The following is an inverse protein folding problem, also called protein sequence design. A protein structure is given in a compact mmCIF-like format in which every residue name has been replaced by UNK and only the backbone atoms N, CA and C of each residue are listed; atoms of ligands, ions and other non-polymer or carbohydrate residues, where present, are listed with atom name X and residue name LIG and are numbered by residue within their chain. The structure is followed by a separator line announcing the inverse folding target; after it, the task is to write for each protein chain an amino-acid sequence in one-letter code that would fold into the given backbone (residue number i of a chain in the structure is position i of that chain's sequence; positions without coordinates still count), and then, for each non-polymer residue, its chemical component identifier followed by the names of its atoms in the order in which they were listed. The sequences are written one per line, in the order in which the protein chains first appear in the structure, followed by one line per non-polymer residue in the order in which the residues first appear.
data_IF_931069105275
#
_entry.id   IF_931069105275
#
_cell.length_a   1.000
_cell.length_b   1.000
_cell.length_c   1.000
_cell.angle_alpha   90.00
_cell.angle_beta   90.00
_cell.angle_gamma   90.00
#
_symmetry.space_group_name_H-M   'P 1'
#
loop_
_entity.id
_entity.type
_entity.pdbx_description
1 polymer ?
#
# COMPACT_ATOMS: atom_id res chain seq x y z
N UNK A 1 -53.94 5.11 22.59
CA UNK A 1 -54.07 3.67 22.44
C UNK A 1 -54.02 3.52 20.69
N UNK A 2 -52.68 3.14 20.75
CA UNK A 2 -52.29 2.80 19.31
C UNK A 2 -51.14 2.14 19.35
N UNK A 3 -51.60 0.87 18.87
CA UNK A 3 -50.54 -0.38 18.90
C UNK A 3 -49.07 -0.10 17.91
N UNK A 4 -47.93 -0.29 18.30
CA UNK A 4 -46.71 -0.50 17.32
C UNK A 4 -45.78 -1.69 17.13
N UNK A 5 -46.46 -1.92 15.67
CA UNK A 5 -45.72 -3.49 15.61
C UNK A 5 -44.70 -3.68 15.79
N UNK A 6 -44.24 -4.78 16.63
CA UNK A 6 -42.88 -5.08 16.83
C UNK A 6 -42.45 -6.17 15.93
N UNK A 7 -41.60 -5.27 14.95
CA UNK A 7 -40.56 -6.33 13.81
C UNK A 7 -39.61 -7.02 14.67
N UNK A 8 -39.56 -8.11 14.70
CA UNK A 8 -38.84 -9.00 14.90
C UNK A 8 -37.53 -9.13 14.12
N UNK A 9 -36.40 -8.76 14.17
CA UNK A 9 -35.52 -8.83 13.43
C UNK A 9 -34.74 -10.12 13.45
N UNK A 10 -35.36 -11.04 12.27
CA UNK A 10 -34.85 -12.30 11.79
C UNK A 10 -33.50 -12.26 11.70
N UNK A 11 -32.78 -13.00 12.98
CA UNK A 11 -31.27 -12.73 12.47
C UNK A 11 -31.05 -14.17 11.81
N UNK A 12 -30.43 -14.21 10.26
CA UNK A 12 -29.40 -14.81 9.64
C UNK A 12 -28.75 -15.89 9.96
N UNK A 13 -29.00 -17.26 10.09
CA UNK A 13 -27.92 -18.24 10.71
C UNK A 13 -27.07 -17.90 9.97
N UNK A 14 -25.63 -17.70 11.00
CA UNK A 14 -24.56 -17.92 10.98
C UNK A 14 -23.88 -18.79 10.06
N UNK A 15 -23.83 -18.97 8.32
CA UNK A 15 -23.37 -20.10 7.90
C UNK A 15 -21.94 -19.98 8.04
N UNK A 16 -21.86 -21.45 8.79
CA UNK A 16 -20.12 -21.91 8.90
C UNK A 16 -19.93 -22.31 8.09
N UNK A 17 -18.82 -21.51 7.00
CA UNK A 17 -17.85 -21.74 5.95
C UNK A 17 -16.99 -22.52 6.18
N UNK A 18 -16.94 -23.51 6.18
CA UNK A 18 -15.65 -25.13 6.25
C UNK A 18 -14.21 -24.27 5.95
N UNK A 19 -13.38 -24.34 6.59
CA UNK A 19 -12.26 -23.96 5.80
C UNK A 19 -11.44 -25.50 5.71
N UNK A 20 -11.66 -25.57 4.73
CA UNK A 20 -10.97 -26.56 3.72
C UNK A 20 -9.41 -26.39 4.48
N UNK A 21 -8.96 -27.65 4.55
CA UNK A 21 -7.58 -27.18 4.77
C UNK A 21 -7.08 -27.52 3.21
N UNK A 22 -6.16 -26.03 3.42
CA UNK A 22 -5.34 -25.96 2.34
C UNK A 22 -4.40 -26.93 2.16
N UNK A 23 -3.92 -27.65 1.53
CA UNK A 23 -3.05 -28.97 1.39
C UNK A 23 -1.74 -27.73 0.10
N UNK A 24 -0.88 -27.55 1.33
CA UNK A 24 0.07 -26.62 0.49
C UNK A 24 0.79 -27.13 -0.44
N UNK A 25 0.40 -27.48 -1.41
CA UNK A 25 1.25 -28.27 -2.68
C UNK A 25 2.78 -27.39 -3.43
N UNK A 26 3.72 -28.14 -2.72
CA UNK A 26 5.11 -27.12 -3.64
C UNK A 26 5.13 -27.16 -5.36
N UNK A 27 5.01 -26.02 -5.94
CA UNK A 27 4.68 -25.45 -7.26
C UNK A 27 2.84 -25.41 -8.02
N UNK A 28 2.41 -25.39 -6.89
CA UNK A 28 1.06 -24.67 -7.62
C UNK A 28 0.75 -23.89 -6.91
N UNK A 29 0.20 -22.65 -6.63
CA UNK A 29 -0.33 -21.91 -6.25
C UNK A 29 -2.06 -21.63 -6.68
N UNK A 30 -2.68 -22.00 -5.82
CA UNK A 30 -4.10 -22.17 -6.07
C UNK A 30 -4.63 -21.34 -6.64
N UNK A 31 -4.19 -19.86 -5.77
CA UNK A 31 -4.64 -18.53 -6.27
C UNK A 31 -4.66 -18.14 -7.68
N UNK A 32 -3.60 -18.50 -7.86
CA UNK A 32 -3.16 -18.39 -9.26
C UNK A 32 -3.82 -17.83 -10.67
N UNK A 33 -5.03 -19.24 -9.89
CA UNK A 33 -5.88 -18.97 -11.11
C UNK A 33 -6.70 -17.61 -10.86
N UNK A 34 -7.55 -17.18 -10.03
CA UNK A 34 -7.98 -16.02 -9.68
C UNK A 34 -7.67 -14.71 -9.09
N UNK A 35 -6.16 -14.63 -9.68
CA UNK A 35 -5.40 -13.52 -9.41
C UNK A 35 -4.97 -12.66 -10.86
N UNK A 36 -5.07 -12.26 -11.48
CA UNK A 36 -4.79 -11.31 -12.29
C UNK A 36 -3.83 -9.82 -11.76
N UNK A 37 -2.56 -10.45 -12.68
CA UNK A 37 -1.39 -9.78 -12.89
C UNK A 37 -1.42 -8.69 -13.64
N UNK A 38 -2.12 -7.65 -13.78
CA UNK A 38 -2.64 -6.59 -14.72
C UNK A 38 -0.68 -6.27 -15.32
N UNK A 39 0.57 -6.39 -14.22
CA UNK A 39 2.10 -5.70 -14.84
C UNK A 39 2.49 -6.90 -13.86
N UNK A 40 3.64 -7.43 -15.01
CA UNK A 40 4.98 -8.13 -14.35
C UNK A 40 5.91 -7.56 -14.51
N UNK A 41 6.34 -6.01 -14.41
CA UNK A 41 7.30 -5.27 -14.69
C UNK A 41 7.12 -4.89 -13.51
N UNK A 42 8.89 -4.78 -12.64
CA UNK A 42 9.01 -4.00 -11.67
C UNK A 42 9.42 -2.86 -11.65
N UNK A 43 9.15 -1.72 -10.82
CA UNK A 43 9.82 -0.15 -10.96
C UNK A 43 11.04 -0.72 -10.46
N UNK A 44 12.16 0.12 -11.66
CA UNK A 44 13.32 0.72 -10.76
C UNK A 44 13.25 0.93 -9.36
N UNK A 45 14.13 1.02 -8.66
CA UNK A 45 14.36 1.53 -7.94
C UNK A 45 14.28 3.20 -7.93
N UNK A 46 13.77 4.03 -7.27
CA UNK A 46 13.64 5.37 -7.11
C UNK A 46 12.88 6.20 -8.52
N UNK A 47 11.93 4.98 -9.00
CA UNK A 47 11.01 5.43 -10.02
C UNK A 47 9.80 4.95 -9.60
N UNK A 48 8.64 5.81 -10.27
CA UNK A 48 7.38 5.06 -9.92
C UNK A 48 6.31 5.07 -10.98
N UNK A 49 5.97 3.63 -10.85
CA UNK A 49 5.05 3.10 -12.06
C UNK A 49 3.68 3.38 -11.88
N UNK A 50 2.72 3.59 -12.90
CA UNK A 50 1.38 4.04 -12.65
C UNK A 50 0.58 2.78 -12.43
N UNK A 51 -0.32 2.04 -11.82
CA UNK A 51 -1.09 1.15 -11.24
C UNK A 51 -2.42 0.86 -11.21
N UNK A 52 -2.77 2.17 -11.28
CA UNK A 52 -4.49 2.36 -11.66
C UNK A 52 -4.38 4.26 -11.97
N UNK A 53 -5.51 4.61 -12.37
CA UNK A 53 -5.24 6.17 -12.20
C UNK A 53 -5.08 7.23 -11.06
N UNK A 54 -4.11 7.65 -10.78
CA UNK A 54 -3.63 8.94 -9.81
C UNK A 54 -3.07 7.80 -8.67
N UNK A 55 -3.01 6.53 -8.89
CA UNK A 55 -2.30 5.89 -7.86
C UNK A 55 -0.62 5.00 -8.65
N UNK A 56 0.00 5.14 -8.06
CA UNK A 56 1.42 5.09 -8.28
C UNK A 56 2.43 4.13 -7.12
N UNK A 57 2.84 3.05 -7.73
CA UNK A 57 3.90 2.14 -6.88
C UNK A 57 5.26 2.84 -7.09
N UNK A 58 5.52 2.54 -5.75
CA UNK A 58 7.07 2.70 -5.09
C UNK A 58 7.54 1.88 -5.25
N UNK A 59 8.83 1.87 -5.70
CA UNK A 59 9.65 0.14 -4.81
C UNK A 59 10.78 0.62 -4.58
N UNK A 60 11.22 0.23 -3.17
CA UNK A 60 12.19 0.84 -2.28
C UNK A 60 13.35 -0.14 -1.99
N UNK A 61 14.57 -0.48 -1.64
CA UNK A 61 15.13 -1.36 -1.84
C UNK A 61 15.27 -1.20 0.18
N UNK A 62 15.37 -2.75 0.49
CA UNK A 62 15.78 -3.33 1.85
C UNK A 62 16.58 -4.28 2.22
N UNK A 63 17.69 -4.23 3.24
CA UNK A 63 18.76 -4.61 3.80
C UNK A 63 18.94 -5.83 4.13
N UNK A 64 17.65 -6.62 3.65
CA UNK A 64 17.10 -7.99 4.43
C UNK A 64 17.14 -9.21 3.23
N UNK A 65 16.61 -10.09 3.69
CA UNK A 65 16.26 -11.33 3.07
C UNK A 65 14.64 -10.73 1.85
N UNK A 66 14.32 -10.00 2.09
CA UNK A 66 13.30 -9.39 1.66
C UNK A 66 14.30 -8.11 0.82
N UNK A 67 14.60 -8.08 0.24
CA UNK A 67 15.34 -7.05 -0.41
C UNK A 67 14.76 -6.15 -1.10
N UNK A 68 13.47 -5.45 -0.86
CA UNK A 68 12.46 -4.57 -1.23
C UNK A 68 11.24 -4.70 -0.46
N UNK A 69 10.83 -3.10 -0.40
CA UNK A 69 9.61 -2.80 0.27
C UNK A 69 8.63 -1.76 -0.80
N UNK A 70 7.28 -1.79 -0.85
CA UNK A 70 6.26 -0.89 -2.07
C UNK A 70 5.66 0.04 -1.00
N UNK A 71 5.75 1.16 -1.43
CA UNK A 71 5.12 1.98 -1.35
C UNK A 71 4.16 2.39 -1.98
N UNK A 72 3.55 3.71 -1.58
CA UNK A 72 2.38 4.47 -2.65
C UNK A 72 2.51 6.03 -2.66
N UNK A 73 2.53 6.29 -4.29
CA UNK A 73 2.18 7.92 -4.13
C UNK A 73 0.38 7.96 -4.57
N UNK A 74 0.01 8.90 -4.03
CA UNK A 74 -1.86 8.69 -4.29
C UNK A 74 -2.16 10.51 -4.89
N UNK A 75 -2.13 10.57 -6.38
CA UNK A 75 -3.17 12.11 -6.70
C UNK A 75 -3.98 12.59 -5.72
N UNK A 76 -3.83 13.36 -5.37
CA UNK A 76 -5.10 14.09 -4.95
C UNK A 76 -5.71 15.32 -5.45
N UNK A 77 -5.24 15.22 -6.34
CA UNK A 77 -5.17 16.39 -7.99
C UNK A 77 -3.96 17.92 -7.77
N UNK A 78 -4.82 18.31 -6.89
CA UNK A 78 -3.63 19.67 -6.01
C UNK A 78 -2.53 19.26 -5.47
N UNK A 79 -2.22 18.14 -5.26
CA UNK A 79 -1.32 17.55 -4.04
C UNK A 79 -1.21 15.98 -4.15
N UNK A 80 -0.26 15.54 -3.44
CA UNK A 80 0.36 14.31 -3.25
C UNK A 80 0.44 13.77 -1.83
N UNK A 81 -0.39 12.75 -1.75
CA UNK A 81 -0.69 11.78 -0.20
C UNK A 81 0.68 10.49 -0.84
N UNK A 82 1.49 10.55 0.65
CA UNK A 82 2.87 9.34 0.46
C UNK A 82 1.97 8.20 1.20
N UNK A 83 2.04 6.89 1.07
CA UNK A 83 1.41 5.53 1.90
C UNK A 83 2.83 5.03 2.14
N UNK A 84 3.32 5.05 3.43
CA UNK A 84 4.54 4.60 4.06
C UNK A 84 5.81 5.33 3.25
N UNK A 85 6.98 4.74 4.07
CA UNK A 85 7.95 5.99 3.80
C UNK A 85 9.32 5.55 3.96
N UNK A 86 9.74 4.07 4.34
CA UNK A 86 11.03 3.44 4.55
C UNK A 86 11.49 3.31 5.52
N UNK A 87 12.45 2.75 5.23
CA UNK A 87 13.75 2.66 6.45
C UNK A 87 14.32 4.04 6.80
N UNK A 88 14.64 4.39 8.00
CA UNK A 88 15.59 5.97 8.24
C UNK A 88 16.87 5.69 7.54
N UNK A 89 16.93 5.54 6.23
CA UNK A 89 18.46 5.21 5.62
C UNK A 89 18.65 6.16 4.43
N UNK A 90 19.92 6.91 4.83
CA UNK A 90 20.32 7.63 4.00
C UNK A 90 19.94 7.07 2.02
N UNK A 91 20.21 6.17 1.45
CA UNK A 91 19.74 5.67 0.34
C UNK A 91 18.48 6.10 0.18
N UNK A 92 17.46 5.71 0.84
CA UNK A 92 16.50 5.77 0.71
C UNK A 92 15.83 7.15 1.03
N UNK A 93 16.34 8.18 1.28
CA UNK A 93 16.15 9.45 1.35
C UNK A 93 16.83 9.98 -0.21
N UNK A 94 18.17 9.53 -0.70
CA UNK A 94 18.31 9.91 -1.82
C UNK A 94 17.29 9.70 -2.91
N UNK A 95 16.74 8.46 -2.91
CA UNK A 95 15.73 8.22 -3.68
C UNK A 95 14.27 8.57 -4.07
N UNK A 96 14.09 8.92 -2.63
CA UNK A 96 13.20 9.94 -2.30
C UNK A 96 13.11 10.90 -2.71
N UNK A 97 14.38 11.79 -2.60
CA UNK A 97 14.90 12.98 -3.53
C UNK A 97 14.60 13.11 -4.85
N UNK A 98 14.96 11.92 -5.24
CA UNK A 98 15.23 11.68 -6.73
C UNK A 98 13.46 11.45 -7.52
N UNK A 99 12.69 11.02 -6.71
CA UNK A 99 10.87 11.31 -6.93
C UNK A 99 10.65 12.15 -7.28
N UNK A 100 10.82 13.27 -5.40
CA UNK A 100 10.19 14.59 -5.59
C UNK A 100 11.07 15.28 -6.62
N UNK A 101 12.38 15.12 -7.16
CA UNK A 101 12.76 16.16 -8.44
C UNK A 101 11.92 15.76 -9.76
N UNK A 102 11.59 14.34 -10.22
CA UNK A 102 11.51 14.03 -11.14
C UNK A 102 10.05 13.78 -11.08
N UNK A 103 8.77 13.78 -10.22
CA UNK A 103 7.70 13.00 -10.74
C UNK A 103 6.60 14.07 -9.61
N UNK A 104 6.80 14.87 -8.79
CA UNK A 104 5.99 15.59 -8.52
C UNK A 104 5.21 16.50 -9.04
N UNK A 105 5.96 16.87 -10.13
CA UNK A 105 5.12 18.19 -10.81
C UNK A 105 5.04 19.20 -10.45
N UNK A 106 5.86 19.52 -9.48
CA UNK A 106 5.45 21.31 -8.60
C UNK A 106 4.02 20.73 -7.94
N UNK A 107 3.55 20.13 -7.79
CA UNK A 107 2.27 19.75 -6.69
C UNK A 107 3.28 19.58 -5.30
N UNK A 108 2.46 20.00 -4.16
CA UNK A 108 3.14 19.94 -2.70
C UNK A 108 2.69 18.28 -2.27
N UNK A 109 3.35 17.91 -1.31
CA UNK A 109 2.76 16.72 -0.64
C UNK A 109 2.23 17.22 0.66
N UNK A 110 1.31 17.01 1.42
CA UNK A 110 -0.24 17.34 2.21
C UNK A 110 0.10 16.30 3.20
N UNK A 111 -0.09 15.41 2.65
CA UNK A 111 -0.17 13.82 4.13
C UNK A 111 1.07 12.72 3.37
N UNK A 112 1.34 12.18 4.35
CA UNK A 112 2.03 11.11 4.66
C UNK A 112 0.85 10.16 5.88
N UNK A 113 0.77 9.05 5.15
CA UNK A 113 0.20 8.18 5.77
C UNK A 113 1.13 6.62 5.96
N UNK A 114 1.13 5.90 7.39
CA UNK A 114 1.54 5.20 7.89
C UNK A 114 1.00 3.90 8.05
N UNK A 115 0.97 2.91 7.18
CA UNK A 115 -0.02 1.64 7.47
C UNK A 115 0.34 1.18 9.14
N UNK A 116 1.76 1.05 9.52
CA UNK A 116 2.06 0.62 10.64
C UNK A 116 3.29 0.90 10.96
N UNK A 117 3.49 0.09 12.57
CA UNK A 117 4.68 1.43 13.53
C UNK A 117 5.94 0.46 12.46
N UNK A 118 6.67 -0.44 11.65
CA UNK A 118 7.63 -1.08 11.91
C UNK A 118 8.10 -0.12 11.14
N UNK A 119 9.71 -0.31 11.27
CA UNK A 119 10.67 0.71 11.03
C UNK A 119 11.07 0.96 9.55
N UNK A 120 10.23 -0.44 8.54
CA UNK A 120 10.72 0.14 7.17
C UNK A 120 9.11 0.33 6.34
N UNK A 121 8.46 1.03 7.26
CA UNK A 121 7.04 1.80 7.21
C UNK A 121 6.73 2.97 7.22
N UNK A 122 7.92 3.28 8.71
CA UNK A 122 7.66 4.52 9.79
C UNK A 122 8.83 5.21 9.69
N UNK A 123 10.21 4.83 9.25
CA UNK A 123 11.00 5.31 9.48
C UNK A 123 11.72 6.61 9.07
N UNK A 124 11.02 6.73 7.63
CA UNK A 124 11.51 8.14 7.39
C UNK A 124 10.03 9.49 7.57
N UNK A 125 9.02 9.09 8.67
CA UNK A 125 7.86 9.49 8.58
C UNK A 125 8.11 10.94 9.11
N UNK A 126 8.82 11.68 9.98
CA UNK A 126 9.69 12.21 10.68
C UNK A 126 10.46 13.15 9.65
N UNK A 127 11.00 12.89 9.06
CA UNK A 127 11.79 13.26 7.58
C UNK A 127 10.96 13.58 6.60
N UNK A 128 10.49 13.05 6.05
CA UNK A 128 9.03 13.78 5.39
C UNK A 128 8.11 14.77 6.02
N UNK A 129 8.05 14.89 7.24
CA UNK A 129 7.24 16.06 7.82
C UNK A 129 8.15 17.21 8.17
N UNK A 130 9.21 16.84 8.25
CA UNK A 130 10.02 18.16 7.92
C UNK A 130 10.11 18.76 6.31
N UNK A 131 10.51 18.27 5.78
CA UNK A 131 10.03 18.29 4.23
C UNK A 131 9.40 19.13 3.70
N UNK A 132 8.39 18.86 4.37
CA UNK A 132 6.98 19.18 3.56
C UNK A 132 6.16 19.87 4.40
#
# INVERSE_FOLDING_TARGET
MSDLPGGAAKLLPFTYFPILPIFWQPGRNPLSKFVDYPSTDLPEEGTIQEVSPGLYWVRMPLPLILNHINFWLADDGDSWTIIDTGLKDDRIKELWDQIFGTFLDGKPVKRVFVTHMHPDHMGLAGWLGEKF
#
